data_IF_705807046198
#
_entry.id   IF_705807046198
#
_cell.length_a   1.000
_cell.length_b   1.000
_cell.length_c   1.000
_cell.angle_alpha   90.00
_cell.angle_beta   90.00
_cell.angle_gamma   90.00
#
_symmetry.space_group_name_H-M   'P 1'
#
loop_
_entity.id
_entity.type
_entity.pdbx_description
1 polymer ?
#
# COMPACT_ATOMS: atom_id res chain seq x y z
N UNK A 1 21.01 4.33 9.08
CA UNK A 1 21.28 3.13 9.18
C UNK A 1 21.22 2.75 7.64
N UNK A 2 22.28 2.03 7.08
CA UNK A 2 22.31 2.07 5.69
C UNK A 2 21.36 0.97 4.87
N UNK A 3 20.27 1.16 4.58
CA UNK A 3 19.39 0.37 4.27
C UNK A 3 19.58 -0.65 3.02
N UNK A 4 20.75 -0.45 2.28
CA UNK A 4 21.59 -1.42 1.34
C UNK A 4 21.93 -2.76 1.74
N UNK A 5 22.36 -2.46 3.23
CA UNK A 5 22.08 -3.96 3.99
C UNK A 5 21.37 -4.73 4.20
N UNK A 6 19.85 -4.80 3.81
CA UNK A 6 18.70 -5.33 3.53
C UNK A 6 18.77 -6.41 2.47
N UNK A 7 18.63 -7.87 2.82
CA UNK A 7 18.87 -8.55 1.55
C UNK A 7 17.35 -8.47 0.60
N UNK A 8 17.41 -8.27 -0.38
CA UNK A 8 16.23 -8.69 -0.95
C UNK A 8 15.48 -7.05 -1.95
N UNK A 9 16.36 -6.11 -1.38
CA UNK A 9 15.92 -4.47 -2.08
C UNK A 9 16.17 -4.76 -3.64
N UNK A 10 15.55 -4.64 -4.40
CA UNK A 10 16.15 -4.36 -5.47
C UNK A 10 16.28 -3.23 -5.76
N UNK A 11 17.24 -2.57 -6.46
CA UNK A 11 18.14 -1.44 -5.88
C UNK A 11 17.60 0.04 -6.47
N UNK A 12 16.39 -0.02 -6.12
CA UNK A 12 15.96 1.53 -6.57
C UNK A 12 14.79 1.28 -5.61
N UNK A 13 14.18 0.67 -5.22
CA UNK A 13 13.17 1.00 -4.14
C UNK A 13 13.54 1.92 -2.76
N UNK A 14 14.32 1.92 -2.12
CA UNK A 14 15.04 3.45 -1.60
C UNK A 14 15.36 4.34 -2.02
N UNK A 15 15.65 4.83 -3.09
CA UNK A 15 15.73 5.89 -3.87
C UNK A 15 14.56 6.55 -4.51
N UNK A 16 13.28 5.60 -5.18
CA UNK A 16 12.15 5.61 -5.04
C UNK A 16 11.56 6.36 -3.92
N UNK A 17 11.58 6.07 -2.74
CA UNK A 17 10.91 6.20 -1.32
C UNK A 17 11.38 8.24 -0.92
N UNK A 18 12.97 7.92 -1.41
CA UNK A 18 13.33 9.14 -1.22
C UNK A 18 12.74 10.38 -2.23
N UNK A 19 12.96 9.84 -3.35
CA UNK A 19 12.05 11.04 -4.59
C UNK A 19 10.24 11.61 -3.91
N UNK A 20 10.05 10.68 -3.20
CA UNK A 20 8.79 11.17 -3.13
C UNK A 20 8.41 12.25 -2.10
N UNK A 21 9.54 12.24 -1.39
CA UNK A 21 10.04 13.72 -0.38
C UNK A 21 10.53 14.74 -1.13
N UNK A 22 11.07 14.85 -2.16
CA UNK A 22 10.99 16.12 -2.67
C UNK A 22 10.15 16.44 -3.78
N UNK A 23 10.01 17.29 -3.67
CA UNK A 23 8.43 18.51 -4.49
C UNK A 23 9.12 17.99 -5.96
N UNK A 24 9.99 18.39 -6.09
CA UNK A 24 10.32 18.39 -7.49
C UNK A 24 10.73 17.21 -8.45
N UNK A 25 10.64 15.76 -7.81
CA UNK A 25 10.92 14.36 -7.84
C UNK A 25 9.55 13.34 -7.41
N UNK A 26 8.84 14.05 -6.83
CA UNK A 26 7.53 13.13 -5.71
C UNK A 26 6.45 12.72 -7.01
N UNK A 27 6.16 13.16 -7.98
CA UNK A 27 5.56 12.80 -9.55
C UNK A 27 6.12 11.78 -10.02
N UNK A 28 7.55 11.84 -10.66
CA UNK A 28 8.25 10.67 -11.42
C UNK A 28 8.91 9.65 -10.49
N UNK A 29 8.74 9.96 -8.65
CA UNK A 29 9.19 9.06 -8.05
C UNK A 29 7.71 7.97 -7.73
N UNK A 30 6.27 8.62 -7.26
CA UNK A 30 5.18 7.92 -7.36
C UNK A 30 5.05 7.19 -8.60
N UNK A 31 5.18 7.61 -10.03
CA UNK A 31 5.19 6.98 -10.62
C UNK A 31 5.99 5.51 -10.72
N UNK A 32 7.37 6.08 -10.66
CA UNK A 32 7.93 4.22 -10.26
C UNK A 32 8.10 4.08 -9.57
N UNK A 33 7.30 4.23 -8.21
CA UNK A 33 6.25 3.20 -7.51
C UNK A 33 5.63 2.42 -7.54
N UNK A 34 4.49 3.01 -8.33
CA UNK A 34 3.55 2.49 -8.88
C UNK A 34 3.93 1.13 -9.96
N UNK A 35 4.71 1.31 -11.18
CA UNK A 35 5.37 0.20 -11.07
C UNK A 35 6.01 -1.08 -10.80
N UNK A 36 6.89 -0.33 -9.63
CA UNK A 36 7.37 -1.41 -8.80
C UNK A 36 6.53 -2.11 -7.70
N UNK A 37 5.41 -1.66 -7.44
CA UNK A 37 4.59 -2.15 -6.52
C UNK A 37 3.11 -2.94 -7.12
N UNK A 38 2.95 -2.68 -8.51
CA UNK A 38 2.25 -3.64 -9.45
C UNK A 38 2.78 -4.52 -10.20
N UNK A 39 1.86 -5.52 -10.02
CA UNK A 39 2.94 -6.91 -11.37
C UNK A 39 1.28 -6.78 -12.40
N UNK A 40 0.44 -6.38 -12.04
CA UNK A 40 -0.51 -6.22 -13.34
C UNK A 40 -1.96 -5.15 -13.24
N UNK A 41 -2.88 -5.30 -13.25
CA UNK A 41 -4.05 -4.00 -13.19
C UNK A 41 -4.54 -4.16 -12.13
N UNK A 42 -4.62 -5.80 -11.63
CA UNK A 42 -5.16 -5.95 -10.62
C UNK A 42 -4.44 -7.13 -9.43
N UNK A 43 -3.00 -6.36 -9.49
CA UNK A 43 -2.18 -7.55 -9.13
C UNK A 43 -0.81 -6.54 -8.41
N UNK A 44 -0.62 -7.10 -7.07
CA UNK A 44 0.10 -6.38 -6.38
C UNK A 44 1.52 -6.95 -6.56
N UNK A 45 2.68 -6.36 -6.66
CA UNK A 45 4.19 -7.27 -6.68
C UNK A 45 4.45 -7.68 -5.24
N UNK A 46 5.43 -8.99 -5.41
CA UNK A 46 5.91 -8.78 -4.43
C UNK A 46 7.20 -7.82 -3.60
N UNK A 47 6.81 -6.50 -4.12
CA UNK A 47 7.53 -5.44 -3.45
C UNK A 47 6.65 -4.48 -3.14
N UNK A 48 5.01 -4.77 -2.78
CA UNK A 48 4.71 -4.04 -2.27
C UNK A 48 4.17 -4.33 -0.66
N UNK A 49 4.65 -5.86 0.36
CA UNK A 49 4.42 -5.93 1.47
C UNK A 49 5.70 -4.91 2.10
N UNK A 50 6.31 -4.82 1.75
CA UNK A 50 7.87 -4.21 2.04
C UNK A 50 7.57 -2.80 2.03
N UNK A 51 6.81 -2.36 1.12
CA UNK A 51 7.05 -0.72 1.41
C UNK A 51 5.89 0.09 1.95
N UNK A 52 4.60 -0.55 2.28
CA UNK A 52 3.56 -0.53 2.96
C UNK A 52 3.74 0.00 4.17
N UNK A 53 5.31 -0.40 5.32
CA UNK A 53 5.01 0.35 6.40
C UNK A 53 5.64 2.27 6.24
N UNK A 54 6.37 1.86 4.73
CA UNK A 54 7.30 3.57 5.15
C UNK A 54 5.75 4.10 4.06
N UNK A 55 5.13 3.89 3.36
CA UNK A 55 3.97 4.70 2.85
C UNK A 55 2.90 4.54 3.85
N UNK A 56 2.72 3.99 4.69
CA UNK A 56 1.87 4.19 6.29
C UNK A 56 2.53 5.64 6.47
N UNK A 57 3.48 5.56 7.25
CA UNK A 57 4.44 6.84 7.86
C UNK A 57 4.35 8.32 6.63
N UNK A 58 4.84 7.90 5.77
CA UNK A 58 4.76 8.66 4.76
C UNK A 58 3.59 9.41 4.79
N UNK A 59 2.33 8.90 4.52
CA UNK A 59 1.13 9.26 4.05
C UNK A 59 0.32 9.80 5.50
N UNK A 60 0.91 9.63 6.64
CA UNK A 60 0.34 9.92 7.60
C UNK A 60 1.04 11.83 8.19
N UNK A 61 1.99 12.19 7.32
CA UNK A 61 2.49 13.44 7.12
C UNK A 61 1.52 14.23 6.08
N UNK A 62 0.56 15.28 6.77
CA UNK A 62 -0.24 16.51 5.76
C UNK A 62 0.49 17.06 4.92
N UNK A 63 1.91 17.64 5.31
CA UNK A 63 2.57 18.25 4.33
C UNK A 63 3.83 17.61 2.86
N UNK A 64 3.08 16.11 3.29
CA UNK A 64 3.85 15.31 1.88
C UNK A 64 3.00 15.75 0.64
N UNK A 65 4.27 16.07 -0.01
CA UNK A 65 3.76 15.95 -1.55
C UNK A 65 2.63 14.70 -2.26
N UNK A 66 1.92 15.01 -3.16
CA UNK A 66 0.96 13.38 -3.63
C UNK A 66 0.65 12.92 -2.25
N UNK A 67 0.59 13.45 -1.32
CA UNK A 67 0.00 12.24 0.29
C UNK A 67 -1.41 11.33 -0.92
N UNK A 68 -2.57 12.36 -1.42
CA UNK A 68 -3.57 11.66 -2.20
C UNK A 68 -3.05 10.30 -2.66
N UNK A 69 -2.42 10.61 -3.58
CA UNK A 69 -1.76 9.55 -4.51
C UNK A 69 -1.38 8.56 -3.63
N UNK A 70 -0.61 8.70 -2.43
CA UNK A 70 -0.30 7.61 -1.81
C UNK A 70 -1.01 7.21 -0.73
N UNK A 71 -1.95 7.94 -0.35
CA UNK A 71 -3.33 6.69 0.06
C UNK A 71 -4.03 5.91 -0.58
N UNK A 72 -4.40 6.86 -1.89
CA UNK A 72 -4.79 5.66 -2.86
C UNK A 72 -4.09 4.80 -2.98
N UNK A 73 -2.63 4.75 -3.11
CA UNK A 73 -2.00 3.51 -3.14
C UNK A 73 -1.88 2.67 -2.47
N UNK A 74 -2.28 2.68 -1.03
CA UNK A 74 -2.42 2.21 0.56
C UNK A 74 -3.47 1.35 0.49
N UNK A 75 -4.75 2.18 -0.64
CA UNK A 75 -5.85 2.28 -0.41
C UNK A 75 -6.06 0.47 -1.55
N UNK A 76 -5.71 0.39 -2.73
CA UNK A 76 -5.19 -0.62 -3.71
C UNK A 76 -4.06 -1.61 -2.74
N UNK A 77 -3.50 -1.23 -2.31
CA UNK A 77 -2.70 -2.55 -1.85
C UNK A 77 -3.82 -3.08 -0.45
N UNK A 78 -4.39 -2.48 0.16
CA UNK A 78 -5.27 -2.88 1.49
C UNK A 78 -6.42 -3.57 0.53
N UNK A 79 -7.31 -3.05 -0.60
CA UNK A 79 -8.12 -3.74 -1.24
C UNK A 79 -7.39 -5.05 -2.10
N UNK A 80 -6.23 -5.50 -2.73
CA UNK A 80 -6.06 -6.20 -3.44
C UNK A 80 -5.23 -7.03 -2.63
N UNK A 81 -5.06 -6.84 -1.41
CA UNK A 81 -4.53 -7.91 -0.37
C UNK A 81 -5.44 -8.95 0.42
N UNK A 82 -6.55 -8.69 0.20
CA UNK A 82 -8.08 -9.65 0.55
C UNK A 82 -7.56 -11.02 0.13
N UNK A 83 -8.03 -11.77 1.32
CA UNK A 83 -8.11 -12.84 0.51
C UNK A 83 -9.04 -13.70 -0.14
N UNK A 84 -8.22 -14.31 -1.03
CA UNK A 84 -9.46 -15.06 -1.91
C UNK A 84 -10.73 -16.02 -1.64
N UNK A 85 -11.53 -15.99 -1.55
CA UNK A 85 -12.91 -16.91 -1.14
C UNK A 85 -12.87 -18.19 -1.84
N UNK A 86 -12.45 -18.96 -1.44
CA UNK A 86 -12.12 -20.25 -2.27
C UNK A 86 -13.29 -21.20 -2.88
N UNK A 87 -14.16 -20.58 -2.14
CA UNK A 87 -15.96 -20.72 -2.73
C UNK A 87 -16.34 -20.27 -3.61
N UNK A 88 -15.98 -18.65 -3.56
CA UNK A 88 -16.74 -18.31 -4.95
C UNK A 88 -15.64 -17.83 -6.50
N UNK A 89 -16.19 -18.54 -6.96
CA UNK A 89 -15.89 -18.93 -8.65
C UNK A 89 -15.14 -17.49 -9.02
N UNK A 90 -16.19 -16.42 -9.29
CA UNK A 90 -15.79 -14.99 -9.57
C UNK A 90 -14.50 -14.36 -8.69
N UNK A 91 -14.21 -15.01 -7.30
CA UNK A 91 -13.02 -14.53 -7.07
C UNK A 91 -11.81 -15.10 -7.07
N UNK A 92 -12.18 -16.12 -7.69
CA UNK A 92 -10.94 -17.39 -7.98
C UNK A 92 -10.52 -16.91 -9.33
N UNK A 93 -11.38 -16.40 -10.21
CA UNK A 93 -10.85 -16.41 -11.57
C UNK A 93 -9.96 -14.86 -11.91
N UNK A 94 -10.62 -13.88 -10.88
CA UNK A 94 -10.39 -12.61 -10.99
C UNK A 94 -8.67 -12.43 -9.98
N UNK A 95 -8.82 -13.11 -8.94
CA UNK A 95 -7.67 -13.15 -8.19
C UNK A 95 -6.80 -14.03 -8.00
N UNK A 96 -7.19 -15.36 -7.97
CA UNK A 96 -6.57 -16.84 -8.30
C UNK A 96 -6.58 -17.28 -6.83
N UNK A 97 -5.98 -18.20 -6.97
CA UNK A 97 -5.49 -18.70 -5.59
C UNK A 97 -4.60 -18.31 -4.67
N UNK A 98 -5.22 -18.12 -3.10
CA UNK A 98 -4.21 -17.64 -2.55
C UNK A 98 -2.70 -18.21 -2.09
N UNK A 99 -2.35 -19.72 -2.54
CA UNK A 99 -1.24 -19.81 -2.46
C UNK A 99 -0.26 -19.70 -3.51
N UNK A 100 -0.91 -19.16 -4.48
CA UNK A 100 0.18 -18.88 -5.69
C UNK A 100 0.51 -17.16 -5.78
N UNK A 101 0.01 -16.39 -4.34
CA UNK A 101 -0.04 -14.83 -4.23
C UNK A 101 0.52 -14.87 -2.86
N UNK A 102 1.56 -15.15 -2.49
CA UNK A 102 1.74 -15.41 -1.02
C UNK A 102 2.34 -13.68 -0.46
N UNK A 103 2.21 -12.82 -1.48
CA UNK A 103 2.64 -11.49 -1.59
C UNK A 103 1.78 -10.68 -1.00
N UNK A 104 -0.22 -11.12 -0.97
CA UNK A 104 -0.87 -10.75 -0.43
C UNK A 104 -1.55 -11.10 1.26
N UNK A 105 -0.82 -12.24 1.51
CA UNK A 105 -0.92 -12.22 2.83
C UNK A 105 0.32 -11.65 3.68
N UNK A 106 1.68 -11.55 3.03
CA UNK A 106 2.63 -10.41 4.03
C UNK A 106 2.34 -9.16 3.76
N UNK A 107 1.00 -8.56 2.58
CA UNK A 107 0.77 -7.36 2.93
C UNK A 107 -0.13 -7.20 3.81
N UNK A 108 -1.23 -7.77 3.95
CA UNK A 108 -1.93 -8.31 5.07
C UNK A 108 -1.25 -7.96 6.40
N UNK A 109 -0.41 -8.54 6.61
CA UNK A 109 0.42 -8.91 7.50
C UNK A 109 1.83 -7.13 8.13
N UNK A 110 2.02 -7.17 6.96
CA UNK A 110 2.40 -5.54 7.15
C UNK A 110 1.22 -4.36 7.60
N UNK A 111 0.21 -4.51 7.31
CA UNK A 111 -1.05 -3.56 7.65
C UNK A 111 -1.20 -4.01 9.23
N UNK A 112 -1.09 -5.44 9.75
CA UNK A 112 -1.91 -5.60 11.03
C UNK A 112 -0.77 -5.15 11.73
N UNK A 113 0.89 -5.04 11.10
CA UNK A 113 1.89 -4.63 12.20
C UNK A 113 2.13 -3.47 12.32
N UNK A 114 1.81 -2.13 11.61
CA UNK A 114 1.81 -1.20 11.71
C UNK A 114 0.12 -0.35 11.48
N UNK A 115 -0.61 -1.27 12.17
CA UNK A 115 -2.30 -0.81 12.55
C UNK A 115 -2.14 0.68 12.91
N UNK A 116 -1.44 0.89 13.90
CA UNK A 116 -1.50 2.27 14.64
C UNK A 116 -1.08 3.21 13.65
N UNK A 117 -0.45 3.24 12.91
CA UNK A 117 -0.47 4.51 11.45
C UNK A 117 -1.60 4.08 10.57
N UNK A 118 -2.47 2.94 10.59
CA UNK A 118 -3.19 2.89 9.75
C UNK A 118 -4.34 3.68 10.48
N UNK A 119 -4.91 3.35 11.92
CA UNK A 119 -5.61 4.19 12.54
C UNK A 119 -5.24 5.95 12.50
N UNK A 120 -3.59 6.05 12.88
CA UNK A 120 -3.69 7.42 12.49
C UNK A 120 -4.28 8.27 11.20
N UNK A 121 -4.10 7.36 10.14
CA UNK A 121 -4.86 8.15 8.54
C UNK A 121 -6.58 7.92 8.59
N UNK A 122 -6.82 6.73 9.56
CA UNK A 122 -8.31 7.28 9.60
C UNK A 122 -9.01 7.92 10.38
N UNK A 123 -8.09 8.63 11.18
CA UNK A 123 -8.51 9.47 12.36
C UNK A 123 -8.60 10.66 11.46
N UNK A 124 -7.85 11.21 10.55
CA UNK A 124 -7.12 12.40 9.92
C UNK A 124 -8.26 13.03 9.21
N UNK A 125 -8.56 14.57 9.60
CA UNK A 125 -9.85 15.06 9.34
C UNK A 125 -9.76 15.99 8.01
N UNK A 126 -8.15 16.08 7.58
CA UNK A 126 -8.56 16.03 6.08
C UNK A 126 -8.87 14.99 4.93
N UNK A 127 -8.45 13.75 5.32
CA UNK A 127 -8.74 12.37 4.66
C UNK A 127 -10.19 12.35 4.87
N UNK A 128 -10.83 12.32 6.09
CA UNK A 128 -12.09 12.21 6.45
C UNK A 128 -13.30 13.01 5.44
N UNK A 129 -12.53 14.02 5.48
CA UNK A 129 -13.70 15.37 4.41
C UNK A 129 -13.32 14.77 3.27
N UNK A 130 -12.48 14.05 2.43
CA UNK A 130 -11.93 13.79 1.00
C UNK A 130 -13.29 12.82 0.96
N UNK A 131 -14.07 13.71 -0.62
CA UNK A 131 -15.09 12.82 -0.83
C UNK A 131 -15.14 11.15 -1.30
N UNK A 132 -13.73 11.27 -2.07
CA UNK A 132 -12.63 10.06 -2.62
C UNK A 132 -12.98 9.13 -1.72
N UNK A 133 -12.25 9.22 -0.71
CA UNK A 133 -11.94 8.15 0.57
C UNK A 133 -13.35 7.80 1.00
N UNK A 134 -14.41 6.90 0.83
CA UNK A 134 -15.69 6.24 1.07
C UNK A 134 -15.49 5.39 2.34
N UNK A 135 -16.72 5.12 2.79
CA UNK A 135 -16.93 4.12 3.96
C UNK A 135 -16.68 2.45 3.51
N UNK A 136 -16.55 2.19 2.18
CA UNK A 136 -15.94 1.31 1.55
C UNK A 136 -14.49 0.72 1.43
N UNK A 137 -13.64 2.25 1.43
CA UNK A 137 -12.52 1.86 1.31
C UNK A 137 -12.11 1.98 2.70
N UNK A 138 -12.58 3.06 3.75
CA UNK A 138 -12.10 2.80 4.96
C UNK A 138 -12.25 1.35 5.74
N UNK A 139 -13.22 0.56 5.24
CA UNK A 139 -13.60 -0.64 5.66
C UNK A 139 -12.51 -1.75 5.12
N UNK A 140 -11.95 -1.44 3.94
CA UNK A 140 -10.80 -2.20 3.49
C UNK A 140 -9.73 -1.80 4.37
N UNK A 141 -9.44 -0.64 4.71
CA UNK A 141 -8.20 -0.31 5.58
C UNK A 141 -8.08 -0.73 7.02
N UNK A 142 -9.93 -0.93 7.04
CA UNK A 142 -9.76 -1.31 8.60
C UNK A 142 -9.45 -3.23 8.72
N UNK A 143 -9.94 -3.63 7.92
CA UNK A 143 -10.12 -5.00 7.65
C UNK A 143 -8.61 -5.49 7.10
N UNK A 144 -7.49 -4.82 6.38
CA UNK A 144 -6.70 -4.80 6.17
C UNK A 144 -5.60 -5.16 7.52
N UNK A 145 -5.89 -3.98 8.31
CA UNK A 145 -5.34 -4.12 9.50
C UNK A 145 -5.33 -4.49 10.81
N UNK A 146 -6.51 -5.31 10.87
CA UNK A 146 -7.45 -6.17 11.53
C UNK A 146 -7.69 -5.61 12.98
N UNK A 147 -8.65 -4.24 12.60
CA UNK A 147 -8.92 -3.54 13.40
C UNK A 147 -10.37 -3.62 13.66
#
# INVERSE_FOLDING_TARGET
MEWSSVPGCQVDVPVVLRGLLDPEAAEMAERALDWLVMSGPMSISTVMPAVVPYLLRLAADPSLPRRDELVGLLLVAAVLSAPTDPDNAWDLAVSGPEKDHPERAQCRAAFVADAAWVQRLLADDELRADPYLGDEDRASFVQAAGL
#
